data_IF_653159573002
#
_entry.id   IF_653159573002
#
_cell.length_a   1.000
_cell.length_b   1.000
_cell.length_c   1.000
_cell.angle_alpha   90.00
_cell.angle_beta   90.00
_cell.angle_gamma   90.00
#
_symmetry.space_group_name_H-M   'P 1'
#
loop_
_entity.id
_entity.type
_entity.pdbx_description
1 polymer ?
#
# COMPACT_ATOMS: atom_id res chain seq x y z
N UNK A 1 33.63 -17.85 32.88
CA UNK A 1 34.36 -16.26 32.54
C UNK A 1 33.14 -15.95 31.70
N UNK A 2 31.98 -14.71 32.16
CA UNK A 2 30.88 -14.51 31.30
C UNK A 2 30.75 -13.49 29.72
N UNK A 3 30.68 -14.28 28.51
CA UNK A 3 30.60 -13.65 27.23
C UNK A 3 30.37 -12.12 27.67
N UNK A 4 31.04 -11.31 26.86
CA UNK A 4 31.06 -9.61 26.95
C UNK A 4 29.88 -9.30 25.52
N UNK A 5 29.68 -8.22 26.05
CA UNK A 5 28.64 -7.63 25.26
C UNK A 5 29.17 -6.93 24.01
N UNK A 6 30.72 -7.16 23.27
CA UNK A 6 31.19 -7.53 21.77
C UNK A 6 30.81 -8.50 21.43
N UNK A 7 31.35 -10.29 22.20
CA UNK A 7 31.04 -11.15 21.51
C UNK A 7 29.28 -11.71 21.25
N UNK A 8 28.89 -10.58 22.38
CA UNK A 8 26.75 -11.15 21.97
C UNK A 8 26.47 -10.00 20.62
N UNK A 9 27.14 -8.97 20.33
CA UNK A 9 26.95 -8.22 19.55
C UNK A 9 27.87 -8.85 18.15
N UNK A 10 28.75 -9.29 17.88
CA UNK A 10 29.24 -10.22 16.97
C UNK A 10 28.58 -11.49 16.63
N UNK A 11 28.08 -12.23 17.40
CA UNK A 11 26.80 -12.74 16.61
C UNK A 11 25.62 -12.05 16.42
N UNK A 12 24.99 -11.55 16.87
CA UNK A 12 24.03 -10.43 16.07
C UNK A 12 24.27 -10.07 14.85
N UNK A 13 25.45 -9.61 14.48
CA UNK A 13 25.56 -8.77 13.30
C UNK A 13 26.59 -9.77 12.38
N UNK A 14 26.76 -10.32 12.63
CA UNK A 14 27.48 -11.70 11.91
C UNK A 14 27.36 -13.17 11.08
N UNK A 15 25.77 -13.02 10.72
CA UNK A 15 24.99 -14.36 10.49
C UNK A 15 24.64 -14.33 9.18
N UNK A 16 24.39 -14.03 8.04
CA UNK A 16 24.22 -13.90 6.47
C UNK A 16 24.36 -15.11 6.42
N UNK A 17 24.05 -16.77 6.72
CA UNK A 17 24.64 -17.95 6.01
C UNK A 17 24.10 -18.95 7.64
N UNK A 18 22.36 -18.29 7.79
CA UNK A 18 21.73 -19.57 8.17
C UNK A 18 20.42 -19.76 7.05
N UNK A 19 20.24 -19.09 5.92
CA UNK A 19 19.53 -20.03 5.09
C UNK A 19 19.42 -21.20 4.84
N UNK A 20 18.79 -21.92 5.58
CA UNK A 20 18.36 -23.42 4.97
C UNK A 20 17.99 -24.31 6.20
N UNK A 21 17.12 -23.42 7.08
CA UNK A 21 15.97 -24.32 8.23
C UNK A 21 14.51 -23.70 8.19
N UNK A 22 13.78 -25.03 7.32
CA UNK A 22 12.45 -24.76 7.46
C UNK A 22 12.02 -24.63 8.84
N UNK A 23 11.32 -23.72 9.30
CA UNK A 23 10.08 -23.26 10.17
C UNK A 23 10.47 -24.26 11.99
N UNK A 24 11.31 -24.02 12.81
CA UNK A 24 11.28 -24.23 14.05
C UNK A 24 11.92 -23.12 15.21
N UNK A 25 11.34 -21.94 14.86
CA UNK A 25 11.06 -21.19 16.28
C UNK A 25 10.04 -21.33 16.84
N UNK A 26 9.59 -20.93 17.68
CA UNK A 26 8.62 -20.67 18.32
C UNK A 26 8.24 -18.64 17.78
N UNK A 27 6.41 -19.10 17.27
CA UNK A 27 6.15 -17.87 16.55
C UNK A 27 6.49 -16.54 17.58
N UNK A 28 5.83 -17.20 18.68
CA UNK A 28 6.45 -15.84 19.78
C UNK A 28 7.14 -15.13 20.20
N UNK A 29 8.41 -15.73 19.55
CA UNK A 29 9.75 -15.28 19.71
C UNK A 29 10.46 -15.09 18.27
N UNK A 30 9.57 -14.66 17.15
CA UNK A 30 9.87 -14.35 15.99
C UNK A 30 9.09 -12.64 16.11
N UNK A 31 10.10 -11.72 16.44
CA UNK A 31 9.62 -10.15 16.65
C UNK A 31 8.82 -9.98 15.28
N UNK A 32 7.96 -8.75 14.67
CA UNK A 32 7.87 -8.44 13.96
C UNK A 32 9.24 -7.79 13.29
N UNK A 33 9.51 -8.24 12.11
CA UNK A 33 10.44 -7.19 11.99
C UNK A 33 10.68 -6.09 11.78
N UNK A 34 11.19 -5.04 12.73
CA UNK A 34 10.75 -3.55 12.81
C UNK A 34 10.47 -2.69 11.40
N UNK A 35 9.54 -2.53 11.33
CA UNK A 35 8.95 -2.26 9.19
C UNK A 35 10.34 -1.14 9.50
N UNK A 36 10.49 -0.34 10.06
CA UNK A 36 11.61 1.13 10.27
C UNK A 36 13.28 -0.01 10.09
N UNK A 37 13.47 -0.68 10.16
CA UNK A 37 14.41 -1.68 9.36
C UNK A 37 14.92 -1.73 8.29
N UNK A 38 13.68 -2.27 7.59
CA UNK A 38 13.64 -2.01 5.66
C UNK A 38 14.09 -0.58 5.17
N UNK A 39 12.89 0.03 5.97
CA UNK A 39 13.20 1.59 5.92
C UNK A 39 14.29 2.31 5.88
N UNK A 40 15.31 2.13 6.76
CA UNK A 40 16.51 2.60 7.71
C UNK A 40 18.05 1.86 6.08
N UNK A 41 17.64 0.81 5.77
CA UNK A 41 18.08 0.16 4.56
C UNK A 41 17.97 0.39 3.32
N UNK A 42 17.34 1.47 3.06
CA UNK A 42 16.68 2.15 2.33
C UNK A 42 17.62 3.51 1.81
N UNK A 43 17.70 3.70 3.61
CA UNK A 43 18.69 5.31 3.77
C UNK A 43 17.31 6.50 3.22
N UNK A 44 15.74 5.86 3.31
CA UNK A 44 14.76 6.87 3.84
C UNK A 44 14.37 6.82 5.11
N UNK A 45 14.70 6.69 6.43
CA UNK A 45 14.33 7.18 7.63
C UNK A 45 14.84 7.94 8.33
N UNK A 46 13.71 9.17 7.76
CA UNK A 46 14.15 10.47 8.16
C UNK A 46 13.86 10.27 9.59
N UNK A 47 13.83 11.48 10.29
CA UNK A 47 13.94 12.00 12.07
C UNK A 47 12.24 11.89 12.11
N UNK A 48 11.69 12.69 11.42
CA UNK A 48 10.25 12.90 11.24
C UNK A 48 9.56 11.36 11.21
N UNK A 49 9.74 10.84 9.90
CA UNK A 49 9.19 9.17 9.98
C UNK A 49 9.53 8.57 10.94
N UNK A 50 11.06 8.23 11.34
CA UNK A 50 11.13 7.50 12.83
C UNK A 50 10.18 8.01 14.02
N UNK A 51 10.08 9.24 14.00
CA UNK A 51 9.18 9.55 15.19
C UNK A 51 8.12 9.69 14.78
N UNK A 52 7.67 9.62 14.03
CA UNK A 52 5.85 9.20 13.41
C UNK A 52 5.79 7.65 13.61
N UNK A 53 6.62 6.49 13.18
CA UNK A 53 6.44 4.79 13.60
C UNK A 53 6.28 4.99 15.30
N UNK A 54 7.50 5.37 16.06
CA UNK A 54 7.56 5.52 17.14
C UNK A 54 6.35 5.75 18.16
N UNK A 55 5.86 6.90 17.91
CA UNK A 55 4.37 7.75 17.91
C UNK A 55 3.37 6.90 17.55
N UNK A 56 3.36 5.64 16.82
CA UNK A 56 2.04 5.12 16.40
C UNK A 56 2.28 3.76 17.14
N UNK A 57 0.59 3.64 17.77
CA UNK A 57 0.08 3.01 18.64
C UNK A 57 -0.59 1.66 18.23
N UNK A 58 -0.91 1.11 17.25
CA UNK A 58 -1.45 0.59 16.53
C UNK A 58 -0.48 0.09 15.18
N UNK A 59 -0.77 -1.76 15.01
CA UNK A 59 -0.05 -2.14 13.70
C UNK A 59 -0.64 -1.69 12.93
N UNK A 60 -1.77 -1.31 12.09
CA UNK A 60 -2.06 -0.89 11.09
C UNK A 60 -1.60 0.49 10.89
N UNK A 61 -1.22 1.40 11.59
CA UNK A 61 -0.76 3.10 11.33
C UNK A 61 1.04 2.56 11.19
N UNK A 62 1.29 1.39 12.16
CA UNK A 62 2.67 1.12 11.10
C UNK A 62 3.03 1.00 9.97
N UNK A 63 2.05 -0.29 9.38
CA UNK A 63 1.74 -0.73 7.83
C UNK A 63 1.76 0.60 7.02
N UNK A 64 0.71 1.71 7.44
CA UNK A 64 0.54 2.48 6.59
C UNK A 64 1.85 3.48 6.21
N UNK A 65 2.37 3.66 7.24
CA UNK A 65 3.41 4.29 7.22
C UNK A 65 5.05 3.56 6.75
N UNK A 66 4.77 2.15 6.47
CA UNK A 66 5.56 1.96 5.74
C UNK A 66 5.12 1.36 4.14
N UNK A 67 3.87 1.66 3.81
CA UNK A 67 3.42 1.46 2.50
C UNK A 67 4.26 1.87 1.26
N UNK A 68 4.73 3.24 1.09
CA UNK A 68 5.78 3.96 -0.04
C UNK A 68 6.71 3.33 0.46
N UNK A 69 7.39 2.42 1.34
CA UNK A 69 9.16 1.85 1.31
C UNK A 69 8.77 0.15 1.21
N UNK A 70 7.44 -0.49 0.88
CA UNK A 70 7.18 -1.38 0.85
C UNK A 70 8.02 -2.23 -0.89
N UNK A 71 8.27 -3.01 -0.92
CA UNK A 71 9.01 -3.29 -2.24
C UNK A 71 7.57 -3.72 -3.44
N UNK A 72 7.88 -3.39 -4.11
CA UNK A 72 6.75 -3.18 -5.42
C UNK A 72 6.78 -4.06 -6.56
N UNK A 73 6.10 -4.64 -6.98
CA UNK A 73 6.43 -5.21 -8.81
C UNK A 73 6.21 -3.61 -9.41
N UNK A 74 6.79 -3.88 -10.85
CA UNK A 74 6.84 -2.66 -11.66
C UNK A 74 5.31 -2.00 -11.78
N UNK A 75 5.07 -0.74 -11.36
CA UNK A 75 3.75 -0.38 -11.46
C UNK A 75 3.51 0.35 -12.43
N UNK A 76 2.20 0.84 -12.78
CA UNK A 76 2.29 2.14 -14.05
C UNK A 76 2.62 3.37 -13.10
N UNK A 77 2.42 4.47 -12.16
CA UNK A 77 3.13 5.20 -11.56
C UNK A 77 4.21 5.17 -11.54
N UNK A 78 5.52 3.95 -11.26
CA UNK A 78 6.43 3.70 -11.77
C UNK A 78 6.97 3.71 -13.22
N UNK A 79 5.83 3.51 -13.68
CA UNK A 79 6.54 3.02 -15.51
C UNK A 79 6.40 5.24 -16.01
N UNK A 80 5.34 5.94 -15.29
CA UNK A 80 4.82 7.46 -15.77
C UNK A 80 6.17 7.96 -14.85
N UNK A 81 6.63 7.33 -13.90
CA UNK A 81 7.91 8.19 -12.84
C UNK A 81 9.21 8.05 -14.08
N UNK A 82 9.35 7.18 -14.37
CA UNK A 82 10.39 6.69 -15.48
C UNK A 82 10.65 7.31 -16.42
N UNK A 83 9.12 6.94 -17.13
CA UNK A 83 8.36 7.97 -18.30
C UNK A 83 9.04 9.44 -18.41
N UNK A 84 8.98 10.07 -16.98
CA UNK A 84 9.10 11.26 -16.34
C UNK A 84 8.26 12.35 -16.56
N UNK A 85 7.26 11.63 -16.17
CA UNK A 85 5.50 12.66 -15.88
C UNK A 85 5.69 13.20 -14.30
N UNK A 86 6.25 12.57 -13.50
CA UNK A 86 6.26 13.02 -12.02
C UNK A 86 6.04 14.56 -12.12
N UNK A 87 6.73 15.70 -12.97
CA UNK A 87 6.64 16.87 -12.83
C UNK A 87 5.47 17.69 -13.48
N UNK A 88 4.74 16.20 -14.23
CA UNK A 88 3.09 17.11 -14.92
C UNK A 88 2.07 16.46 -13.43
N UNK A 89 2.41 15.73 -12.92
CA UNK A 89 1.43 15.33 -11.67
C UNK A 89 1.72 16.26 -10.58
N UNK A 90 2.87 16.98 -10.36
CA UNK A 90 3.17 17.82 -8.95
C UNK A 90 2.69 19.20 -9.42
N UNK A 91 2.83 19.41 -11.07
CA UNK A 91 2.18 21.32 -11.61
C UNK A 91 0.69 20.83 -11.11
N UNK A 92 0.16 20.22 -11.66
CA UNK A 92 -1.22 19.83 -11.76
C UNK A 92 -2.08 19.80 -10.11
N UNK A 93 -1.41 19.22 -9.51
CA UNK A 93 -2.05 19.33 -8.18
C UNK A 93 -1.42 20.71 -7.53
N UNK A 94 -0.25 21.22 -7.47
CA UNK A 94 0.06 22.40 -7.13
C UNK A 94 -0.52 23.93 -7.52
N UNK A 95 -0.89 23.44 -8.57
CA UNK A 95 -2.19 24.79 -9.51
C UNK A 95 -2.94 24.05 -10.18
N UNK A 96 -4.48 24.29 -9.48
CA UNK A 96 -6.09 23.71 -10.17
C UNK A 96 -6.07 25.07 -11.12
N UNK A 97 -5.75 26.05 -11.76
CA UNK A 97 -6.18 26.73 -12.25
C UNK A 97 -5.05 26.69 -14.29
N UNK A 98 -4.05 25.63 -13.97
CA UNK A 98 -3.85 24.72 -14.97
C UNK A 98 -4.53 24.24 -15.77
N UNK A 99 -4.26 24.30 -17.45
CA UNK A 99 -5.31 23.91 -18.20
C UNK A 99 -4.23 22.21 -18.84
N UNK A 100 -4.63 21.32 -17.63
CA UNK A 100 -4.25 19.87 -17.69
C UNK A 100 -3.83 19.73 -19.25
N UNK A 101 -4.50 19.67 -20.59
CA UNK A 101 -4.16 19.16 -21.76
C UNK A 101 -2.87 19.59 -22.25
N UNK A 102 -3.07 21.10 -22.19
CA UNK A 102 -2.04 21.96 -22.32
C UNK A 102 -0.55 21.59 -22.12
N UNK A 103 -0.56 21.53 -20.44
CA UNK A 103 0.63 21.47 -19.56
C UNK A 103 1.15 20.04 -20.52
N UNK A 104 0.20 18.56 -20.21
CA UNK A 104 0.34 17.67 -20.80
C UNK A 104 1.22 17.43 -22.30
N UNK A 105 0.99 18.37 -23.15
CA UNK A 105 1.63 18.31 -24.07
C UNK A 105 3.32 18.69 -24.03
N UNK A 106 3.74 19.18 -22.92
CA UNK A 106 5.41 19.27 -22.63
C UNK A 106 5.95 18.15 -22.20
N UNK A 107 5.45 17.15 -22.41
CA UNK A 107 6.00 15.67 -22.38
C UNK A 107 5.67 14.52 -22.87
N UNK A 108 5.34 15.08 -24.01
CA UNK A 108 4.98 14.04 -24.62
C UNK A 108 6.28 13.58 -25.79
N UNK A 109 6.78 12.29 -25.45
CA UNK A 109 8.09 11.72 -26.15
C UNK A 109 7.51 10.24 -26.47
N UNK A 110 7.96 9.83 -27.85
CA UNK A 110 8.38 8.62 -27.87
C UNK A 110 9.46 8.14 -28.12
N UNK A 111 10.51 7.19 -27.38
CA UNK A 111 11.67 6.97 -26.90
C UNK A 111 11.57 5.56 -27.44
N UNK A 112 12.07 4.71 -28.60
CA UNK A 112 12.76 3.35 -28.15
C UNK A 112 13.52 2.56 -27.35
N UNK A 113 13.56 2.10 -27.00
CA UNK A 113 14.18 0.90 -26.14
C UNK A 113 15.87 1.07 -26.76
N UNK A 114 16.95 1.45 -26.01
CA UNK A 114 18.43 1.09 -26.76
C UNK A 114 18.89 0.49 -25.39
N UNK A 115 20.20 0.01 -25.45
CA UNK A 115 20.82 -1.03 -24.56
C UNK A 115 20.91 -0.25 -23.53
N UNK A 116 20.31 -1.21 -22.20
CA UNK A 116 20.23 -0.55 -20.89
C UNK A 116 19.11 0.71 -20.69
N UNK A 117 18.47 0.58 -21.66
CA UNK A 117 17.28 1.73 -21.18
C UNK A 117 15.86 1.36 -22.32
N UNK A 118 15.14 1.51 -21.36
CA UNK A 118 14.00 0.89 -21.09
C UNK A 118 12.92 1.94 -22.55
N UNK A 119 12.09 1.63 -23.06
CA UNK A 119 11.11 2.31 -24.34
C UNK A 119 10.28 3.58 -23.31
N UNK A 120 10.59 4.72 -23.78
CA UNK A 120 9.45 5.72 -23.32
C UNK A 120 8.01 5.80 -24.25
N UNK A 121 7.14 5.74 -23.98
CA UNK A 121 5.65 5.63 -25.16
C UNK A 121 4.49 6.77 -24.62
N UNK A 122 5.13 7.54 -24.76
CA UNK A 122 3.95 9.24 -24.12
C UNK A 122 3.55 9.82 -25.54
N UNK A 123 2.62 9.13 -26.89
CA UNK A 123 2.51 9.60 -27.58
C UNK A 123 1.11 10.86 -28.06
N UNK A 124 0.98 10.74 -26.91
CA UNK A 124 -0.44 12.11 -27.19
C UNK A 124 -0.76 12.64 -25.29
N UNK A 125 -1.28 13.67 -25.24
CA UNK A 125 -1.62 14.55 -23.71
C UNK A 125 -2.39 13.21 -23.11
N UNK A 126 -3.35 12.67 -23.94
CA UNK A 126 -4.34 11.42 -22.64
C UNK A 126 -2.75 10.19 -22.07
N UNK A 127 -1.97 10.24 -22.77
CA UNK A 127 -1.32 8.83 -22.41
C UNK A 127 -0.40 9.49 -20.77
N UNK A 128 -0.23 11.08 -21.46
CA UNK A 128 0.76 12.06 -20.40
C UNK A 128 -0.38 12.22 -19.28
N UNK A 129 -0.77 12.51 -19.27
CA UNK A 129 -2.45 12.62 -18.19
C UNK A 129 -2.81 11.03 -17.27
N UNK A 130 -2.75 10.27 -18.28
CA UNK A 130 -2.89 9.00 -17.15
C UNK A 130 -2.31 8.68 -16.48
N UNK A 131 -0.80 9.01 -17.25
CA UNK A 131 0.44 8.43 -16.48
C UNK A 131 0.47 9.42 -15.44
N UNK A 132 0.30 10.60 -15.10
CA UNK A 132 0.57 11.80 -13.76
C UNK A 132 -1.10 11.04 -13.25
N UNK A 133 -1.85 10.95 -13.39
CA UNK A 133 -2.90 10.13 -12.68
C UNK A 133 -2.70 8.76 -12.02
N UNK A 134 -2.14 8.06 -12.60
CA UNK A 134 -1.44 6.77 -12.03
C UNK A 134 -0.54 7.19 -10.72
N UNK A 135 0.38 8.31 -11.02
CA UNK A 135 1.49 8.41 -10.43
C UNK A 135 0.92 9.23 -8.94
N UNK A 136 -0.18 10.15 -9.11
CA UNK A 136 -1.45 10.55 -7.71
C UNK A 136 -2.07 9.72 -7.21
N UNK A 137 -2.43 8.64 -7.77
CA UNK A 137 -3.39 7.59 -7.65
C UNK A 137 -2.62 6.76 -6.62
N UNK A 138 -1.69 6.62 -6.60
CA UNK A 138 -0.58 5.49 -5.84
C UNK A 138 0.51 6.43 -5.22
N UNK A 139 0.32 7.78 -4.97
CA UNK A 139 0.48 8.37 -4.15
C UNK A 139 -0.61 8.76 -2.80
N UNK A 140 -1.67 8.88 -3.30
CA UNK A 140 -3.05 9.14 -2.45
C UNK A 140 -2.80 8.04 -1.70
N UNK A 141 -3.02 7.05 -2.69
CA UNK A 141 -3.17 5.76 -1.71
C UNK A 141 -2.83 4.91 -0.47
N UNK A 142 -1.12 5.60 -0.55
CA UNK A 142 -0.19 5.67 0.33
C UNK A 142 -0.01 6.62 1.42
N UNK A 143 -0.70 7.47 0.84
CA UNK A 143 -0.54 8.29 2.18
C UNK A 143 -1.18 8.26 3.51
N UNK A 144 -0.61 7.71 4.57
CA UNK A 144 -0.74 7.19 5.66
C UNK A 144 -2.31 8.29 6.73
N UNK A 145 -2.15 9.47 6.55
CA UNK A 145 -3.12 10.39 7.64
C UNK A 145 -4.24 10.36 6.40
N UNK A 146 -4.31 10.20 5.27
CA UNK A 146 -5.75 9.81 4.33
C UNK A 146 -6.23 8.67 4.39
N UNK A 147 -5.55 7.58 4.91
CA UNK A 147 -5.69 6.18 5.12
C UNK A 147 -6.34 5.81 6.09
N UNK A 148 -6.12 6.85 7.25
CA UNK A 148 -6.90 6.39 8.15
C UNK A 148 -8.02 7.38 8.33
N UNK A 149 -8.03 8.72 8.00
CA UNK A 149 -9.26 9.07 7.68
C UNK A 149 -10.46 8.69 7.28
N UNK A 150 -10.12 7.96 5.88
CA UNK A 150 -10.84 7.19 5.33
C UNK A 150 -11.06 5.78 6.35
N UNK A 151 -10.62 5.03 6.63
CA UNK A 151 -10.66 3.78 7.73
C UNK A 151 -11.59 4.89 8.65
N UNK A 152 -11.70 5.65 9.24
CA UNK A 152 -12.07 6.06 10.43
C UNK A 152 -13.74 6.69 9.71
N UNK A 153 -13.44 7.29 8.64
CA UNK A 153 -14.95 7.25 8.14
C UNK A 153 -15.79 6.11 7.80
N UNK A 154 -15.37 5.16 6.91
CA UNK A 154 -15.69 3.87 6.77
C UNK A 154 -16.56 3.05 8.29
N UNK A 155 -15.87 3.43 9.28
CA UNK A 155 -16.20 2.95 10.10
C UNK A 155 -17.79 3.10 10.84
N UNK A 156 -17.07 4.80 10.76
CA UNK A 156 -17.93 6.15 11.64
C UNK A 156 -19.84 5.78 10.27
N UNK A 157 -19.49 5.54 8.99
CA UNK A 157 -20.64 5.77 8.36
C UNK A 157 -20.77 4.54 7.44
N UNK A 158 -19.98 3.52 7.48
CA UNK A 158 -19.88 2.76 5.90
C UNK A 158 -21.46 1.55 6.57
N UNK A 159 -21.81 1.44 5.45
CA UNK A 159 -23.14 0.40 5.07
C UNK A 159 -22.22 -0.78 4.47
N UNK A 160 -22.31 -1.99 5.41
CA UNK A 160 -21.88 -3.25 4.82
C UNK A 160 -23.24 -4.06 4.21
N UNK A 161 -22.76 -4.16 2.90
CA UNK A 161 -24.79 -4.95 1.96
C UNK A 161 -23.82 -6.28 1.44
N UNK A 162 -24.63 -7.25 1.47
CA UNK A 162 -24.82 -8.47 0.88
C UNK A 162 -26.18 -8.55 -0.03
N UNK A 163 -25.08 -9.26 -0.91
CA UNK A 163 -26.86 -9.16 -2.19
C UNK A 163 -26.32 -10.75 -2.91
N UNK A 164 -27.32 -11.83 -2.60
CA UNK A 164 -27.30 -13.19 -3.25
C UNK A 164 -26.46 -12.91 -4.52
N UNK A 165 -25.51 -14.13 -5.32
CA UNK A 165 -25.01 -13.90 -6.44
C UNK A 165 -25.93 -14.73 -7.33
N UNK A 166 -26.20 -13.73 -8.74
CA UNK A 166 -26.95 -14.60 -9.88
C UNK A 166 -26.84 -15.97 -10.26
N UNK A 167 -27.91 -17.08 -9.73
CA UNK A 167 -28.17 -17.89 -10.09
C UNK A 167 -27.67 -19.41 -8.89
N UNK A 168 -27.53 -18.44 -7.73
CA UNK A 168 -27.55 -18.87 -6.14
C UNK A 168 -28.29 -18.60 -5.42
N UNK A 169 -29.64 -18.29 -5.74
CA UNK A 169 -31.45 -18.60 -5.25
C UNK A 169 -31.26 -20.05 -4.64
N UNK A 170 -31.25 -21.39 -4.77
CA UNK A 170 -30.73 -22.57 -4.67
C UNK A 170 -31.18 -23.18 -3.37
N UNK A 171 -32.17 -24.25 -3.19
CA UNK A 171 -32.10 -24.88 -1.63
C UNK A 171 -30.85 -25.03 -0.52
N UNK A 172 -29.35 -25.40 -1.81
CA UNK A 172 -28.76 -25.69 -1.01
C UNK A 172 -28.10 -24.27 -0.39
N UNK A 173 -28.50 -23.16 -0.46
CA UNK A 173 -28.14 -21.72 0.35
C UNK A 173 -28.98 -21.57 0.98
N UNK A 174 -30.17 -22.08 1.06
CA UNK A 174 -31.45 -21.08 2.33
C UNK A 174 -30.91 -20.68 3.42
N UNK A 175 -29.63 -21.67 4.18
CA UNK A 175 -29.18 -21.21 5.38
C UNK A 175 -28.79 -19.98 5.36
N UNK A 176 -28.21 -18.77 4.50
CA UNK A 176 -28.18 -17.20 4.47
C UNK A 176 -29.08 -16.53 3.90
N UNK A 177 -30.62 -17.22 3.57
CA UNK A 177 -31.40 -16.56 2.48
C UNK A 177 -31.31 -15.04 3.81
N UNK A 178 -31.64 -15.30 4.75
CA UNK A 178 -31.75 -13.55 5.65
C UNK A 178 -30.51 -12.68 5.31
N UNK A 179 -29.58 -12.91 4.83
CA UNK A 179 -28.31 -12.36 3.96
C UNK A 179 -28.54 -12.18 2.23
N UNK A 180 -29.33 -12.62 2.29
CA UNK A 180 -29.66 -12.47 0.00
C UNK A 180 -29.69 -10.85 -0.28
N UNK A 181 -30.18 -9.82 0.63
CA UNK A 181 -30.81 -8.76 0.51
C UNK A 181 -30.27 -8.33 1.72
N UNK A 182 -29.01 -7.95 2.16
CA UNK A 182 -28.77 -7.58 3.70
C UNK A 182 -28.16 -5.80 3.55
N UNK A 183 -28.35 -5.20 4.50
CA UNK A 183 -27.83 -3.87 4.61
C UNK A 183 -28.02 -3.41 6.02
N UNK A 184 -26.99 -3.37 6.74
CA UNK A 184 -26.56 -2.51 7.68
C UNK A 184 -25.13 -1.43 8.03
N UNK A 185 -25.33 -0.53 9.25
CA UNK A 185 -23.97 0.33 9.84
C UNK A 185 -23.19 -0.91 9.82
N UNK A 186 -21.34 -0.21 9.58
CA UNK A 186 -20.62 -1.66 10.00
C UNK A 186 -20.30 -1.58 11.53
N UNK A 187 -20.46 -0.66 12.04
CA UNK A 187 -20.31 -0.78 13.52
C UNK A 187 -21.62 -1.35 14.52
N UNK A 188 -22.47 -1.04 14.29
CA UNK A 188 -23.89 -1.90 14.87
C UNK A 188 -23.62 -3.19 14.43
N UNK A 189 -23.29 -3.89 13.42
CA UNK A 189 -23.44 -5.36 13.28
C UNK A 189 -22.70 -6.67 14.44
N UNK A 190 -23.63 -7.26 15.12
CA UNK A 190 -22.96 -7.84 15.92
C UNK A 190 -22.62 -9.60 15.51
N UNK A 191 -21.65 -9.70 16.24
CA UNK A 191 -20.42 -10.68 15.69
C UNK A 191 -20.88 -12.10 15.48
N UNK A 192 -22.05 -12.25 15.93
CA UNK A 192 -22.53 -13.41 14.68
C UNK A 192 -23.19 -13.46 13.28
N UNK A 193 -23.39 -12.19 12.93
CA UNK A 193 -24.33 -11.69 12.02
C UNK A 193 -22.97 -11.77 11.30
N UNK A 194 -22.16 -10.85 11.34
CA UNK A 194 -20.89 -10.66 11.04
C UNK A 194 -20.20 -11.70 10.26
N UNK A 195 -19.81 -12.91 10.87
CA UNK A 195 -19.67 -14.09 10.84
C UNK A 195 -20.90 -14.96 9.96
N UNK A 196 -22.05 -14.68 10.14
CA UNK A 196 -22.76 -15.44 9.00
C UNK A 196 -22.66 -14.78 7.16
N UNK A 197 -22.09 -13.44 7.61
CA UNK A 197 -21.96 -12.76 6.27
C UNK A 197 -20.55 -12.94 5.65
N UNK A 198 -19.48 -13.57 6.48
CA UNK A 198 -18.49 -13.79 6.01
C UNK A 198 -18.15 -15.40 5.76
N UNK A 199 -19.37 -16.18 5.57
CA UNK A 199 -19.01 -17.57 5.79
C UNK A 199 -19.84 -18.30 4.57
#
# INVERSE_FOLDING_TARGET
MAMNDEETVALTAGGHTFGKMHGAGDPSLVGAEPEGASIEEQGKLTDALRASIEAATTKQAVEDLYLPFKPKRRTRAMIAREAGLEPLADSLVADPLLQPEQEALKYIRVVPASEGVEAINVPDAKTALEGARDILTERFAETAELLAGLRTRLWEHGVLTSTVMTGKEAAEEEKFRDYYAYSEPINTIPSHRALALFR
#
